data_IF_387565411690
#
_entry.id   IF_387565411690
#
_cell.length_a   1.000
_cell.length_b   1.000
_cell.length_c   1.000
_cell.angle_alpha   90.00
_cell.angle_beta   90.00
_cell.angle_gamma   90.00
#
_symmetry.space_group_name_H-M   'P 1'
#
loop_
_entity.id
_entity.type
_entity.pdbx_description
1 polymer ?
#
# COMPACT_ATOMS: atom_id res chain seq x y z
N UNK A 1 6.45 -9.93 -8.43
CA UNK A 1 6.48 -8.86 -8.89
C UNK A 1 7.44 -9.12 -10.62
N UNK A 2 7.50 -7.68 -10.78
CA UNK A 2 7.56 -7.45 -12.42
C UNK A 2 9.44 -6.59 -12.73
N UNK A 3 10.21 -7.86 -12.52
CA UNK A 3 11.32 -6.51 -13.04
C UNK A 3 11.81 -6.53 -14.86
N UNK A 4 12.26 -5.66 -15.12
CA UNK A 4 12.50 -5.13 -16.54
C UNK A 4 14.17 -5.16 -16.81
N UNK A 5 14.55 -4.91 -17.33
CA UNK A 5 15.91 -4.58 -18.27
C UNK A 5 15.91 -4.67 -19.21
N UNK A 6 16.69 -3.39 -19.92
CA UNK A 6 16.95 -3.02 -21.69
C UNK A 6 18.05 -2.88 -21.79
N UNK A 7 18.70 -3.09 -22.56
CA UNK A 7 19.97 -2.67 -23.01
C UNK A 7 20.27 -2.59 -24.69
N UNK A 8 19.97 -1.57 -25.02
CA UNK A 8 20.31 -0.90 -27.02
C UNK A 8 21.64 -1.11 -27.22
N UNK A 9 21.50 -1.24 -28.55
CA UNK A 9 22.63 -1.27 -29.20
C UNK A 9 24.33 -2.31 -29.13
N UNK A 10 23.99 -3.01 -28.42
CA UNK A 10 24.66 -3.96 -28.21
C UNK A 10 25.17 -4.85 -29.68
N UNK A 11 26.31 -5.46 -29.71
CA UNK A 11 27.11 -6.16 -30.76
C UNK A 11 27.99 -7.10 -30.28
N UNK A 12 28.32 -8.26 -31.02
CA UNK A 12 28.85 -8.97 -30.50
C UNK A 12 30.06 -8.80 -29.78
N UNK A 13 30.97 -7.61 -30.79
CA UNK A 13 32.26 -6.81 -29.82
C UNK A 13 32.12 -5.75 -28.82
N UNK A 14 30.67 -5.95 -28.64
CA UNK A 14 30.63 -5.02 -27.64
C UNK A 14 31.35 -5.95 -26.26
N UNK A 15 32.12 -4.82 -25.33
CA UNK A 15 32.23 -4.84 -23.71
C UNK A 15 32.67 -6.71 -23.80
N UNK A 16 33.89 -7.07 -24.95
CA UNK A 16 33.62 -8.26 -25.16
C UNK A 16 33.18 -9.31 -24.77
N UNK A 17 31.48 -9.58 -25.10
CA UNK A 17 31.07 -10.15 -25.66
C UNK A 17 29.93 -10.36 -24.62
N UNK A 18 30.30 -9.45 -23.14
CA UNK A 18 29.63 -9.43 -22.00
C UNK A 18 28.50 -8.70 -22.12
N UNK A 19 27.47 -9.28 -21.75
CA UNK A 19 26.32 -8.05 -21.39
C UNK A 19 25.90 -7.85 -19.95
N UNK A 20 25.78 -6.81 -19.14
CA UNK A 20 25.17 -6.24 -17.99
C UNK A 20 23.95 -5.49 -18.00
N UNK A 21 22.83 -6.47 -17.42
CA UNK A 21 21.68 -6.13 -17.55
C UNK A 21 21.49 -5.49 -15.81
N UNK A 22 20.85 -4.43 -16.00
CA UNK A 22 20.74 -3.70 -14.61
C UNK A 22 18.98 -4.05 -14.27
N UNK A 23 18.45 -4.79 -13.70
CA UNK A 23 17.23 -4.45 -13.37
C UNK A 23 16.27 -3.86 -12.66
N UNK A 24 15.20 -3.41 -12.81
CA UNK A 24 14.28 -2.70 -12.26
C UNK A 24 13.08 -3.13 -12.00
N UNK A 25 11.77 -2.57 -11.10
CA UNK A 25 10.97 -3.09 -10.97
C UNK A 25 10.23 -2.61 -11.33
N UNK A 26 9.14 -3.11 -12.36
CA UNK A 26 8.22 -2.23 -12.81
C UNK A 26 6.84 -1.54 -12.30
N UNK A 27 6.57 -2.51 -11.31
CA UNK A 27 5.48 -2.47 -10.32
C UNK A 27 5.36 -1.13 -8.82
N UNK A 28 4.73 -1.45 -8.36
CA UNK A 28 4.81 -0.63 -6.88
C UNK A 28 4.80 -1.46 -5.54
N UNK A 29 5.37 -1.10 -5.06
CA UNK A 29 5.12 -1.66 -3.42
C UNK A 29 4.49 -0.93 -2.37
N UNK A 30 3.30 -1.67 -1.63
CA UNK A 30 2.34 -0.69 -0.89
C UNK A 30 2.75 -1.62 0.32
N UNK A 31 3.01 -0.84 1.66
CA UNK A 31 3.33 -1.56 3.10
C UNK A 31 1.78 -0.89 3.85
N UNK A 32 1.56 -1.92 4.49
CA UNK A 32 0.52 -0.60 5.81
C UNK A 32 1.29 -1.35 7.22
N UNK A 33 0.81 0.17 7.96
CA UNK A 33 1.27 -0.08 9.21
C UNK A 33 0.08 0.65 9.84
N UNK A 34 -0.03 -0.63 11.11
CA UNK A 34 -1.93 -0.14 11.78
C UNK A 34 -1.27 0.80 13.20
N UNK A 35 -2.02 1.81 13.55
CA UNK A 35 -2.08 2.07 14.69
C UNK A 35 -2.99 2.51 15.57
N UNK A 36 -3.01 2.62 16.58
CA UNK A 36 -4.24 3.08 17.31
C UNK A 36 -4.25 4.16 18.06
N UNK A 37 -4.99 5.14 18.40
CA UNK A 37 -4.90 6.24 18.98
C UNK A 37 -4.95 6.00 20.52
N UNK A 38 -5.64 5.33 21.19
CA UNK A 38 -6.06 4.90 22.59
C UNK A 38 -5.08 3.68 23.13
N UNK A 39 -3.99 3.96 24.06
CA UNK A 39 -3.07 3.16 24.75
C UNK A 39 -3.90 2.32 25.39
N UNK A 40 -5.06 2.72 25.69
CA UNK A 40 -6.13 1.77 27.03
C UNK A 40 -6.55 0.69 25.84
N UNK A 41 -6.52 0.57 24.32
CA UNK A 41 -7.82 0.34 23.49
C UNK A 41 -6.94 -0.73 22.87
N UNK A 42 -7.60 -2.08 22.73
CA UNK A 42 -6.95 -3.38 21.64
C UNK A 42 -7.67 -3.25 20.58
N UNK A 43 -6.79 -3.31 19.42
CA UNK A 43 -7.28 -3.06 17.94
C UNK A 43 -7.22 -4.57 17.58
N UNK A 44 -8.18 -5.14 16.85
CA UNK A 44 -7.76 -6.18 16.23
C UNK A 44 -8.37 -6.07 14.64
N UNK A 45 -7.56 -6.15 13.43
CA UNK A 45 -7.84 -5.52 12.31
C UNK A 45 -7.58 -7.16 11.79
N UNK A 46 -8.67 -7.45 10.61
CA UNK A 46 -9.47 -8.66 9.98
C UNK A 46 -9.06 -8.70 8.41
N UNK A 47 -9.76 -7.45 7.96
CA UNK A 47 -9.29 -6.81 6.66
C UNK A 47 -9.02 -6.10 6.34
N UNK A 48 -8.32 -5.70 5.12
CA UNK A 48 -7.86 -4.06 4.61
C UNK A 48 -7.91 -4.63 2.70
N UNK A 49 -8.86 -3.42 2.46
CA UNK A 49 -8.96 -4.00 1.11
C UNK A 49 -9.01 -2.46 -0.09
N UNK A 50 -8.40 -2.45 -1.00
CA UNK A 50 -8.68 -1.51 -1.78
C UNK A 50 -9.74 -1.42 -2.90
N UNK A 51 -10.21 -0.26 -3.06
CA UNK A 51 -11.38 -0.25 -3.43
C UNK A 51 -11.16 0.90 -4.78
N UNK A 52 -11.80 0.80 -6.28
CA UNK A 52 -11.22 1.97 -7.37
C UNK A 52 -9.63 1.47 -8.05
N UNK A 53 -9.04 0.05 -7.66
CA UNK A 53 -7.90 -0.02 -8.28
C UNK A 53 -7.88 -0.41 -9.83
N UNK A 54 -7.06 -0.06 -10.97
CA UNK A 54 -6.72 -0.42 -11.67
C UNK A 54 -5.86 -1.54 -11.41
N UNK A 55 -6.23 -2.87 -11.28
CA UNK A 55 -4.96 -4.11 -11.17
C UNK A 55 -4.71 -5.07 -12.71
N UNK A 56 -5.19 -4.20 -13.62
CA UNK A 56 -4.68 -4.54 -15.53
C UNK A 56 -4.58 -3.22 -15.83
N UNK A 57 -3.51 -3.68 -16.82
CA UNK A 57 -3.17 -2.96 -18.19
C UNK A 57 -2.31 -3.12 -18.94
N UNK A 58 -1.24 -2.42 -19.73
CA UNK A 58 -0.40 -2.41 -20.61
C UNK A 58 0.97 -2.00 -19.95
N UNK A 59 2.11 -2.45 -20.45
CA UNK A 59 3.59 -2.24 -20.09
C UNK A 59 4.01 -2.23 -21.35
N UNK A 60 4.60 -0.50 -21.58
CA UNK A 60 5.40 -0.36 -22.89
C UNK A 60 6.74 -0.54 -22.44
N UNK A 61 7.39 -1.13 -23.11
CA UNK A 61 9.03 -1.12 -22.89
C UNK A 61 10.07 0.04 -23.42
N UNK A 62 9.62 0.24 -24.69
CA UNK A 62 10.13 1.52 -25.16
C UNK A 62 10.16 2.38 -24.35
N UNK A 63 8.87 3.25 -23.45
CA UNK A 63 8.72 4.20 -22.77
C UNK A 63 9.04 3.79 -21.39
N UNK A 64 9.79 2.55 -20.99
CA UNK A 64 8.93 1.89 -19.42
C UNK A 64 8.00 2.69 -18.89
N UNK A 65 7.13 2.60 -19.37
CA UNK A 65 5.88 2.91 -18.87
C UNK A 65 4.60 2.11 -18.78
N UNK A 66 3.77 2.30 -18.13
CA UNK A 66 2.42 1.54 -17.60
C UNK A 66 1.34 2.16 -18.03
N UNK A 67 0.36 2.29 -19.29
CA UNK A 67 -0.59 2.43 -19.28
C UNK A 67 -2.27 1.43 -18.73
N UNK A 68 -2.73 1.95 -17.55
CA UNK A 68 -3.74 1.39 -16.81
C UNK A 68 -4.86 1.06 -17.45
N UNK A 69 -5.99 0.12 -17.52
CA UNK A 69 -6.94 -0.12 -17.99
C UNK A 69 -7.42 1.31 -17.48
N UNK A 70 -8.87 1.54 -18.66
CA UNK A 70 -9.95 2.81 -18.16
C UNK A 70 -11.35 1.68 -16.70
N UNK A 71 -10.62 0.53 -16.86
CA UNK A 71 -12.28 0.19 -15.83
C UNK A 71 -11.08 0.01 -14.38
N UNK A 72 -11.51 0.45 -13.65
CA UNK A 72 -11.52 -0.14 -11.99
C UNK A 72 -11.69 -1.54 -11.98
N UNK A 73 -10.74 -2.50 -11.74
CA UNK A 73 -10.76 -4.08 -11.60
C UNK A 73 -11.47 -4.00 -9.96
N UNK A 74 -12.06 -5.17 -9.54
CA UNK A 74 -12.46 -5.30 -8.40
C UNK A 74 -11.42 -4.95 -6.98
N UNK A 75 -12.20 -4.94 -5.72
CA UNK A 75 -11.21 -4.65 -4.74
C UNK A 75 -10.31 -5.60 -4.57
N UNK A 76 -8.97 -5.14 -4.27
CA UNK A 76 -7.76 -5.63 -4.26
C UNK A 76 -7.62 -6.02 -2.61
N UNK A 77 -7.72 -7.24 -1.91
CA UNK A 77 -7.79 -7.15 -0.47
C UNK A 77 -6.78 -7.85 0.54
N UNK A 78 -6.65 -7.77 1.50
CA UNK A 78 -5.95 -8.79 2.26
C UNK A 78 -6.87 -9.05 3.55
N UNK A 79 -6.72 -10.77 3.81
CA UNK A 79 -7.24 -10.76 4.99
C UNK A 79 -6.21 -10.92 5.96
N UNK A 80 -6.40 -10.64 6.89
CA UNK A 80 -5.52 -10.68 8.26
C UNK A 80 -5.74 -12.04 9.20
N UNK A 81 -4.95 -12.86 9.17
CA UNK A 81 -5.21 -14.15 9.55
C UNK A 81 -4.96 -13.57 11.23
N UNK A 82 -4.90 -14.51 12.20
CA UNK A 82 -5.00 -14.48 13.67
C UNK A 82 -3.20 -13.67 14.39
N UNK A 83 -3.27 -13.28 15.24
CA UNK A 83 -2.23 -12.17 15.69
C UNK A 83 -2.22 -10.92 14.85
N UNK A 84 -3.33 -9.89 14.40
CA UNK A 84 -3.38 -8.82 13.99
C UNK A 84 -3.92 -7.97 15.03
N UNK A 85 -4.26 -8.28 16.44
CA UNK A 85 -4.36 -7.52 17.40
C UNK A 85 -3.45 -6.57 17.98
N UNK A 86 -3.56 -5.48 18.30
CA UNK A 86 -2.17 -4.69 18.77
C UNK A 86 -2.72 -3.57 20.34
N UNK A 87 -2.47 -3.00 21.11
CA UNK A 87 -2.69 -2.62 21.78
C UNK A 87 -2.22 -0.75 20.99
N UNK A 88 -3.40 0.32 21.34
CA UNK A 88 -2.72 1.51 20.77
C UNK A 88 -1.97 2.34 21.40
N UNK A 89 -1.54 3.43 21.14
CA UNK A 89 -0.70 4.58 21.70
C UNK A 89 0.29 4.97 20.52
N UNK A 90 1.56 5.33 21.46
CA UNK A 90 2.27 6.54 20.21
C UNK A 90 3.39 5.89 19.51
N UNK A 91 3.63 4.83 20.38
CA UNK A 91 4.90 4.30 20.40
C UNK A 91 5.47 3.07 18.83
N UNK A 92 3.89 2.67 19.19
CA UNK A 92 4.18 1.38 18.47
C UNK A 92 2.82 0.94 17.13
N UNK A 93 3.60 1.37 15.58
CA UNK A 93 2.74 0.98 14.43
C UNK A 93 3.04 -0.35 14.38
N UNK A 94 2.39 -1.48 14.15
CA UNK A 94 2.34 -2.25 13.35
C UNK A 94 2.47 -2.83 12.19
N UNK A 95 3.70 -3.16 11.79
CA UNK A 95 4.24 -2.71 10.10
C UNK A 95 3.57 -4.25 10.00
N UNK A 96 3.00 -4.26 8.51
CA UNK A 96 2.63 -5.38 7.84
C UNK A 96 3.72 -6.05 6.32
N UNK A 97 4.28 -6.53 6.96
CA UNK A 97 5.67 -6.69 6.27
C UNK A 97 5.75 -8.14 5.58
N UNK A 98 4.87 -9.01 6.17
CA UNK A 98 4.84 -10.51 5.65
C UNK A 98 4.45 -10.77 4.60
N UNK A 99 5.07 -12.03 3.66
CA UNK A 99 5.15 -12.24 2.36
C UNK A 99 3.79 -12.35 1.91
N UNK A 100 3.10 -12.62 2.75
CA UNK A 100 1.45 -12.88 2.66
C UNK A 100 0.68 -11.22 2.95
N UNK A 101 1.32 -10.03 3.30
CA UNK A 101 0.38 -8.74 3.58
C UNK A 101 1.58 -7.95 2.83
N UNK A 102 2.19 -7.91 2.33
CA UNK A 102 2.75 -6.84 0.87
C UNK A 102 1.53 -7.25 -0.45
N UNK A 103 1.40 -5.71 -0.71
CA UNK A 103 0.91 -5.74 -1.66
C UNK A 103 2.23 -5.23 -2.93
N UNK A 104 1.57 -6.20 -4.41
CA UNK A 104 2.54 -5.36 -5.33
C UNK A 104 1.40 -5.20 -6.20
N UNK A 105 1.50 -4.04 -6.69
CA UNK A 105 0.43 -3.17 -7.27
C UNK A 105 1.00 -2.14 -8.99
N UNK A 106 0.52 -2.31 -9.57
CA UNK A 106 0.84 -1.63 -11.20
C UNK A 106 0.66 0.40 -10.45
N UNK A 107 2.10 0.58 -11.13
CA UNK A 107 1.91 1.97 -10.79
C UNK A 107 0.84 2.75 -12.08
N UNK A 108 0.28 3.61 -10.51
CA UNK A 108 -1.24 4.32 -11.39
C UNK A 108 -1.24 5.74 -10.66
N UNK A 109 -2.08 6.79 -10.87
CA UNK A 109 -3.19 8.10 -10.26
C UNK A 109 -3.93 7.17 -9.76
N UNK A 110 -3.89 7.73 -8.54
CA UNK A 110 -4.98 7.51 -7.31
C UNK A 110 -6.32 8.64 -7.23
N UNK A 111 -6.96 8.08 -8.80
CA UNK A 111 -8.51 8.57 -8.41
C UNK A 111 -9.58 8.04 -7.76
N UNK A 112 -9.93 8.33 -7.16
CA UNK A 112 -10.96 7.93 -6.32
C UNK A 112 -10.61 6.45 -5.69
N UNK A 113 -9.71 6.38 -5.82
CA UNK A 113 -9.59 5.16 -4.72
C UNK A 113 -9.10 5.07 -3.33
N UNK A 114 -9.90 4.40 -2.74
CA UNK A 114 -10.75 4.51 -1.40
C UNK A 114 -9.40 3.06 -0.26
N UNK A 115 -9.69 2.89 0.99
CA UNK A 115 -8.92 1.93 1.47
C UNK A 115 -10.35 1.87 2.58
N UNK A 116 -10.54 0.38 2.67
CA UNK A 116 -11.41 -0.57 3.74
C UNK A 116 -10.71 -0.95 4.54
N UNK A 117 -11.12 -0.74 5.83
CA UNK A 117 -10.43 -0.99 6.89
C UNK A 117 -11.56 -1.83 7.73
N UNK A 118 -11.46 -2.86 8.16
CA UNK A 118 -12.25 -4.23 8.79
C UNK A 118 -11.51 -4.20 10.42
N UNK A 119 -12.11 -3.60 11.09
CA UNK A 119 -11.27 -4.39 12.84
C UNK A 119 -12.61 -4.14 13.64
N UNK A 120 -12.09 -4.14 14.85
CA UNK A 120 -12.88 -4.25 16.23
C UNK A 120 -12.29 -3.47 17.24
N UNK A 121 -12.45 -2.69 18.04
CA UNK A 121 -12.27 -2.40 19.20
C UNK A 121 -12.42 -2.51 20.51
N UNK A 122 -11.66 -2.98 21.91
CA UNK A 122 -11.56 -3.39 22.98
C UNK A 122 -10.99 -2.59 24.11
N UNK A 123 -11.84 -2.28 25.41
CA UNK A 123 -11.37 -1.32 26.39
C UNK A 123 -11.81 -2.46 27.70
N UNK A 124 -10.43 -2.77 28.30
CA UNK A 124 -10.60 -3.13 29.11
C UNK A 124 -11.68 -5.07 29.27
N UNK A 125 -11.30 -5.77 28.22
CA UNK A 125 -12.76 -6.79 28.16
C UNK A 125 -13.79 -6.35 27.41
N UNK A 126 -14.28 -5.12 27.38
CA UNK A 126 -15.20 -4.90 27.26
C UNK A 126 -15.10 -4.09 25.21
N UNK A 127 -16.29 -4.98 24.64
CA UNK A 127 -16.21 -4.36 22.89
C UNK A 127 -16.87 -3.05 22.92
N UNK A 128 -15.78 -1.73 22.62
CA UNK A 128 -15.97 -0.19 22.43
C UNK A 128 -16.55 -0.34 20.83
N UNK A 129 -16.27 -0.82 20.34
CA UNK A 129 -16.56 -1.03 18.71
C UNK A 129 -16.27 -2.14 18.23
N UNK A 130 -18.03 -2.94 17.74
CA UNK A 130 -17.74 -4.03 17.14
C UNK A 130 -17.14 -4.26 15.70
N UNK A 131 -17.31 -5.37 15.34
CA UNK A 131 -16.37 -5.45 13.69
C UNK A 131 -17.42 -4.75 12.82
N UNK A 132 -16.78 -3.86 12.23
CA UNK A 132 -17.21 -2.78 11.42
C UNK A 132 -16.14 -2.09 10.04
N UNK A 133 -16.46 -1.78 9.01
CA UNK A 133 -15.71 -1.00 8.16
C UNK A 133 -15.44 0.63 8.09
N UNK A 134 -14.53 0.38 8.40
CA UNK A 134 -14.33 2.20 7.96
C UNK A 134 -13.32 2.30 6.97
N UNK A 135 -13.64 3.45 5.80
CA UNK A 135 -13.51 3.52 5.03
C UNK A 135 -12.16 5.07 4.90
N UNK A 136 -11.70 5.25 3.98
CA UNK A 136 -10.22 6.32 3.52
C UNK A 136 -10.06 6.67 2.34
N UNK A 137 -9.77 8.04 1.86
CA UNK A 137 -9.36 8.18 0.68
C UNK A 137 -8.23 8.16 0.44
N UNK A 138 -7.40 8.09 -0.68
CA UNK A 138 -6.26 7.76 -0.96
C UNK A 138 -6.10 8.73 -1.89
N UNK A 139 -5.21 9.52 -2.46
CA UNK A 139 -4.36 10.84 -3.30
C UNK A 139 -3.07 10.32 -3.50
N UNK A 140 -2.80 11.13 -5.24
CA UNK A 140 -1.55 10.71 -4.98
C UNK A 140 -1.04 10.43 -6.27
N UNK A 141 -0.55 10.02 -6.66
CA UNK A 141 0.46 8.65 -8.05
C UNK A 141 1.73 7.42 -7.50
N UNK A 142 1.29 6.61 -7.52
CA UNK A 142 2.53 5.60 -7.38
C UNK A 142 3.24 5.43 -8.53
N UNK A 143 4.39 5.40 -8.67
CA UNK A 143 5.55 4.96 -9.45
C UNK A 143 5.98 3.56 -9.40
N UNK A 144 6.37 3.51 -10.77
CA UNK A 144 7.48 1.86 -10.55
C UNK A 144 8.67 2.02 -10.03
N UNK A 145 8.97 1.22 -9.08
CA UNK A 145 10.27 0.74 -8.48
C UNK A 145 10.14 1.74 -7.02
N UNK A 146 8.84 2.43 -6.78
CA UNK A 146 8.76 2.65 -5.44
C UNK A 146 7.87 1.77 -4.65
N UNK A 147 8.55 2.48 -3.09
CA UNK A 147 7.76 1.27 -1.80
C UNK A 147 6.95 2.43 -0.65
N UNK A 148 5.25 2.74 -0.66
CA UNK A 148 4.82 3.26 -0.29
C UNK A 148 4.04 2.50 1.10
N UNK A 149 4.44 3.17 2.03
CA UNK A 149 3.68 3.02 3.48
C UNK A 149 3.02 3.70 3.80
N UNK A 150 1.46 3.65 4.33
CA UNK A 150 0.30 3.66 4.69
C UNK A 150 0.61 3.30 6.04
N UNK A 151 0.56 4.84 7.34
CA UNK A 151 -0.02 4.20 8.07
C UNK A 151 -1.21 4.78 8.65
N UNK A 152 -1.95 3.88 8.86
CA UNK A 152 -3.75 3.82 9.24
C UNK A 152 -3.83 3.41 10.43
N UNK A 153 -4.27 5.16 11.21
CA UNK A 153 -4.89 5.52 12.60
C UNK A 153 -5.92 5.22 12.90
N UNK A 154 -6.23 3.98 13.66
CA UNK A 154 -7.70 3.47 13.81
C UNK A 154 -8.00 4.36 15.48
N UNK A 155 -9.69 4.92 15.18
CA UNK A 155 -9.99 5.00 16.18
C UNK A 155 -11.15 4.47 16.50
N UNK A 156 -11.52 4.08 17.68
CA UNK A 156 -12.67 3.29 18.11
C UNK A 156 -13.79 4.20 18.18
N UNK A 157 -14.53 3.65 17.16
CA UNK A 157 -16.36 4.67 16.86
C UNK A 157 -16.11 5.84 15.53
N UNK A 158 -14.66 6.38 15.47
CA UNK A 158 -14.49 7.71 14.48
C UNK A 158 -14.26 7.31 13.32
N UNK A 159 -13.44 7.97 12.35
CA UNK A 159 -12.98 7.72 11.14
C UNK A 159 -11.33 7.38 11.09
N UNK A 160 -11.13 6.84 9.98
CA UNK A 160 -9.64 6.36 9.76
C UNK A 160 -8.80 7.55 9.72
N UNK A 161 -7.82 7.68 10.29
CA UNK A 161 -6.84 8.94 9.76
C UNK A 161 -5.83 8.26 9.03
N UNK A 162 -5.18 8.37 7.27
CA UNK A 162 -4.11 7.27 6.80
C UNK A 162 -3.04 9.00 6.79
N UNK A 163 -2.32 8.02 7.42
CA UNK A 163 -0.57 9.24 6.52
C UNK A 163 0.25 7.97 6.00
N UNK A 164 0.62 8.84 4.55
CA UNK A 164 1.39 8.21 4.19
C UNK A 164 3.16 8.35 3.96
N UNK A 165 3.94 8.32 3.83
CA UNK A 165 5.49 8.04 3.60
C UNK A 165 5.92 7.08 2.01
N UNK A 166 6.64 7.28 1.40
CA UNK A 166 6.87 6.75 0.08
C UNK A 166 8.33 6.51 0.38
N UNK A 167 9.02 5.26 -0.38
CA UNK A 167 10.06 5.17 -0.39
C UNK A 167 10.69 5.00 -1.49
N UNK A 168 11.76 5.50 -2.14
CA UNK A 168 12.47 5.69 -3.44
C UNK A 168 13.44 3.95 -3.73
N UNK A 169 13.17 2.90 -4.71
CA UNK A 169 13.34 2.25 -4.99
C UNK A 169 13.95 1.06 -3.22
N UNK A 170 12.51 0.95 -3.21
CA UNK A 170 12.73 0.37 -1.48
C UNK A 170 13.22 0.47 -0.32
N UNK A 171 13.88 2.24 -0.73
CA UNK A 171 14.34 2.69 0.40
C UNK A 171 13.40 3.77 0.99
N UNK A 172 13.62 4.03 1.89
CA UNK A 172 12.52 5.16 2.88
C UNK A 172 12.85 7.05 2.21
N UNK A 173 11.14 7.24 1.50
CA UNK A 173 11.48 8.57 1.77
C UNK A 173 10.47 9.46 1.76
N UNK A 174 10.69 10.72 2.79
CA UNK A 174 9.30 10.91 3.80
C UNK A 174 8.79 11.94 2.80
N UNK A 175 7.50 11.13 2.55
CA UNK A 175 6.82 12.51 1.24
C UNK A 175 5.52 12.50 2.08
N UNK A 176 4.68 13.81 1.72
CA UNK A 176 3.40 14.15 2.48
C UNK A 176 2.62 13.73 1.63
N UNK A 177 2.08 12.76 1.93
CA UNK A 177 0.65 12.44 1.23
C UNK A 177 -0.25 12.63 1.78
N UNK A 178 -0.82 14.04 0.95
CA UNK A 178 -2.17 14.66 1.64
C UNK A 178 -3.69 13.63 1.37
N UNK A 179 -3.73 13.34 2.53
CA UNK A 179 -5.22 13.03 2.62
C UNK A 179 -6.00 13.72 2.91
N UNK A 180 -7.26 13.85 2.02
CA UNK A 180 -8.37 14.96 2.25
C UNK A 180 -9.19 14.18 2.85
N UNK A 181 -9.18 14.67 4.08
CA UNK A 181 -10.74 14.00 4.77
C UNK A 181 -12.31 14.65 4.07
N UNK A 182 -12.88 13.88 3.23
CA UNK A 182 -14.44 13.88 2.92
C UNK A 182 -14.93 14.18 4.41
N UNK A 183 -15.14 15.52 5.26
CA UNK A 183 -16.37 15.85 6.08
C UNK A 183 -17.47 15.93 5.04
N UNK A 184 -18.78 14.86 5.69
CA UNK A 184 -19.86 14.92 5.35
C UNK A 184 -20.29 15.02 6.96
#
# INVERSE_FOLDING_TARGET
DFLVAQLANQTKDSNAGKVSLSFKHALTQIVFKLKGDDKNVTYKVTNIAFNNLKTTGSYDYKTNSWTPSSTPAFSYSITLTENNSFVGGDDAAKTLEDANQLMILMPQELSDVTVDVTFSAEKNGVEIFPSGVKTATLSGTWFAGDKYVYTLVLKAGDEIVVSGEFEDNWTPKTGDANVENDKK
#
